data_IF_860309891190
#
_entry.id   IF_860309891190
#
_cell.length_a   1.000
_cell.length_b   1.000
_cell.length_c   1.000
_cell.angle_alpha   90.00
_cell.angle_beta   90.00
_cell.angle_gamma   90.00
#
_symmetry.space_group_name_H-M   'P 1'
#
loop_
_entity.id
_entity.type
_entity.pdbx_description
1 polymer ?
#
# COMPACT_ATOMS: atom_id res chain seq x y z
N UNK A 1 5.60 2.30 15.38
CA UNK A 1 6.43 1.65 14.77
C UNK A 1 6.21 0.22 16.08
N UNK A 2 5.73 -0.62 15.19
CA UNK A 2 5.47 -2.29 15.75
C UNK A 2 5.37 -3.50 14.73
N UNK A 3 6.01 -4.30 15.15
CA UNK A 3 5.98 -5.69 14.45
C UNK A 3 5.57 -6.28 15.15
N UNK A 4 4.89 -7.61 14.28
CA UNK A 4 3.95 -8.59 15.34
C UNK A 4 4.84 -9.70 14.73
N UNK A 5 4.25 -10.46 13.85
CA UNK A 5 4.69 -11.87 13.21
C UNK A 5 4.62 -11.52 12.06
N UNK A 6 5.09 -12.59 11.27
CA UNK A 6 5.51 -12.40 10.19
C UNK A 6 4.08 -12.85 9.35
N UNK A 7 3.22 -13.38 9.87
CA UNK A 7 1.85 -13.81 9.12
C UNK A 7 0.71 -12.82 9.46
N UNK A 8 0.94 -12.50 10.36
CA UNK A 8 -0.34 -11.18 11.24
C UNK A 8 -0.35 -9.94 10.72
N UNK A 9 0.53 -9.57 9.34
CA UNK A 9 0.77 -8.12 9.82
C UNK A 9 -0.63 -7.40 9.26
N UNK A 10 -1.17 -7.86 8.52
CA UNK A 10 -2.04 -7.35 7.77
C UNK A 10 -3.61 -6.98 8.78
N UNK A 11 -3.17 -8.45 9.96
CA UNK A 11 -4.80 -8.23 11.06
C UNK A 11 -4.10 -7.46 12.22
N UNK A 12 -2.87 -7.26 12.15
CA UNK A 12 -2.75 -6.67 13.60
C UNK A 12 -2.68 -5.38 12.67
N UNK A 13 -2.10 -4.48 12.09
CA UNK A 13 -2.38 -3.29 11.11
C UNK A 13 -4.36 -3.10 11.57
N UNK A 14 -5.28 -3.61 10.62
CA UNK A 14 -5.89 -4.07 11.16
C UNK A 14 -6.86 -3.70 12.59
N UNK A 15 -6.39 -4.27 13.64
CA UNK A 15 -6.64 -4.04 14.52
C UNK A 15 -6.05 -2.60 15.18
N UNK A 16 -5.39 -1.81 14.70
CA UNK A 16 -4.92 -1.06 14.51
C UNK A 16 -6.10 0.16 14.75
N UNK A 17 -6.41 0.03 13.26
CA UNK A 17 -7.57 0.34 12.81
C UNK A 17 -8.66 0.66 13.51
N UNK A 18 -9.33 -0.26 14.13
CA UNK A 18 -10.17 -1.24 15.05
C UNK A 18 -10.27 -0.16 16.37
N UNK A 19 -9.35 -0.18 17.04
CA UNK A 19 -8.43 0.70 18.28
C UNK A 19 -8.89 2.18 17.97
N UNK A 20 -8.40 2.73 16.42
CA UNK A 20 -8.38 4.14 16.54
C UNK A 20 -9.68 4.12 16.21
N UNK A 21 -11.11 3.75 15.37
CA UNK A 21 -11.86 3.84 15.08
C UNK A 21 -13.20 4.13 16.73
N UNK A 22 -12.41 2.85 17.16
CA UNK A 22 -13.17 3.09 19.03
C UNK A 22 -12.87 4.14 19.55
N UNK A 23 -11.73 4.46 19.28
CA UNK A 23 -11.25 5.70 20.17
C UNK A 23 -11.97 7.26 19.56
N UNK A 24 -12.18 6.92 18.28
CA UNK A 24 -12.36 8.38 18.03
C UNK A 24 -14.07 8.24 17.88
N UNK A 25 -14.50 7.37 17.95
CA UNK A 25 -16.20 7.09 17.87
C UNK A 25 -16.20 7.75 19.89
N UNK A 26 -16.07 7.16 20.67
CA UNK A 26 -15.67 7.63 22.11
C UNK A 26 -15.50 8.70 22.01
N UNK A 27 -14.39 9.51 21.67
CA UNK A 27 -13.69 11.20 22.14
C UNK A 27 -15.04 11.81 21.24
N UNK A 28 -15.62 11.65 19.84
CA UNK A 28 -16.78 12.23 19.19
C UNK A 28 -18.18 12.36 20.24
N UNK A 29 -18.35 11.27 20.88
CA UNK A 29 -19.66 11.25 21.40
C UNK A 29 -19.71 12.17 22.47
N UNK A 30 -17.89 11.77 23.24
CA UNK A 30 -18.12 12.81 24.45
C UNK A 30 -18.00 14.54 24.03
N UNK A 31 -17.41 15.24 23.14
CA UNK A 31 -17.43 16.26 22.47
C UNK A 31 -19.12 16.67 22.24
N UNK A 32 -19.91 15.76 21.98
CA UNK A 32 -21.43 16.34 21.47
C UNK A 32 -21.50 16.31 23.03
N UNK A 33 -21.59 15.13 23.58
CA UNK A 33 -22.00 15.24 25.27
C UNK A 33 -21.35 16.98 25.93
N UNK A 34 -20.48 17.29 25.79
CA UNK A 34 -19.95 18.61 26.26
C UNK A 34 -20.50 19.52 25.55
N UNK A 35 -20.85 19.59 24.42
CA UNK A 35 -21.24 20.81 23.98
C UNK A 35 -22.95 20.94 24.24
N UNK A 36 -23.55 19.82 24.04
CA UNK A 36 -24.60 20.12 24.42
C UNK A 36 -25.17 20.24 25.98
N UNK A 37 -23.93 19.59 27.42
CA UNK A 37 -24.11 20.19 28.53
C UNK A 37 -23.70 21.81 28.36
N UNK A 38 -23.16 22.64 27.16
CA UNK A 38 -22.54 23.72 27.28
C UNK A 38 -21.13 24.07 27.79
N UNK A 39 -20.90 24.83 26.47
CA UNK A 39 -19.48 25.04 27.06
C UNK A 39 -19.03 26.74 26.68
N UNK A 40 -17.51 27.27 26.89
CA UNK A 40 -17.60 28.82 26.27
C UNK A 40 -17.28 28.95 24.77
N UNK A 41 -18.08 29.97 24.62
CA UNK A 41 -18.25 30.34 23.09
C UNK A 41 -16.93 29.88 22.02
N UNK A 42 -15.95 30.23 22.64
CA UNK A 42 -14.64 29.38 21.83
C UNK A 42 -14.50 28.07 21.56
N UNK A 43 -14.63 27.04 23.26
CA UNK A 43 -14.74 25.97 22.86
C UNK A 43 -16.39 25.30 22.04
N UNK A 44 -16.70 25.87 21.66
CA UNK A 44 -18.07 25.44 21.36
C UNK A 44 -17.54 25.55 20.00
N UNK A 45 -17.14 26.66 19.50
CA UNK A 45 -17.03 26.66 17.90
C UNK A 45 -15.75 25.54 17.85
N UNK A 46 -14.59 25.69 18.17
CA UNK A 46 -14.00 24.89 17.86
C UNK A 46 -14.17 23.35 17.84
N UNK A 47 -14.77 22.71 18.62
CA UNK A 47 -14.94 21.31 18.64
C UNK A 47 -16.30 21.40 17.37
N UNK A 48 -17.62 22.43 17.34
CA UNK A 48 -18.15 22.37 15.71
C UNK A 48 -17.25 22.37 14.63
N UNK A 49 -16.33 23.21 14.41
CA UNK A 49 -15.38 23.21 13.76
C UNK A 49 -14.56 21.84 13.39
N UNK A 50 -14.19 21.40 14.36
CA UNK A 50 -13.92 19.98 14.48
C UNK A 50 -14.20 18.96 13.90
N UNK A 51 -15.67 18.27 14.14
CA UNK A 51 -16.58 18.04 13.44
C UNK A 51 -16.59 18.03 12.03
N UNK A 52 -16.19 19.07 11.40
CA UNK A 52 -16.59 18.94 10.25
C UNK A 52 -15.02 18.52 9.52
N UNK A 53 -14.31 18.65 10.07
CA UNK A 53 -12.13 18.31 9.40
C UNK A 53 -12.79 16.48 10.49
N UNK A 54 -14.11 16.15 10.54
CA UNK A 54 -13.57 14.86 11.70
C UNK A 54 -12.58 13.98 10.73
N UNK A 55 -12.84 13.94 9.26
CA UNK A 55 -12.16 12.76 8.57
C UNK A 55 -10.85 13.34 7.70
N UNK A 56 -10.01 14.50 8.17
CA UNK A 56 -9.32 15.40 7.69
C UNK A 56 -8.10 15.07 8.40
N UNK A 57 -6.92 15.07 7.83
CA UNK A 57 -5.30 15.11 8.24
C UNK A 57 -4.26 15.96 7.82
N UNK A 58 -5.05 16.86 7.35
CA UNK A 58 -4.62 18.39 6.81
C UNK A 58 -3.96 19.43 8.40
N UNK A 59 -3.17 20.47 7.78
CA UNK A 59 -2.60 20.95 8.57
C UNK A 59 -3.79 22.21 9.18
N UNK A 60 -4.92 22.46 8.61
CA UNK A 60 -6.06 22.71 8.97
C UNK A 60 -6.95 22.29 10.42
N UNK A 61 -6.94 21.05 10.18
CA UNK A 61 -7.30 19.80 11.48
C UNK A 61 -6.44 20.06 12.74
N UNK A 62 -4.82 19.85 12.39
CA UNK A 62 -3.85 19.52 13.24
C UNK A 62 -4.01 21.07 13.86
N UNK A 63 -3.67 22.19 13.80
CA UNK A 63 -3.85 23.42 14.42
C UNK A 63 -4.56 23.72 14.98
N UNK A 64 -6.29 23.45 14.35
CA UNK A 64 -7.43 23.55 15.18
C UNK A 64 -7.19 22.10 16.52
N UNK A 65 -6.79 20.94 16.69
CA UNK A 65 -6.62 20.07 17.37
C UNK A 65 -5.76 20.74 18.67
N UNK A 66 -5.00 21.11 18.21
CA UNK A 66 -3.76 22.14 19.11
C UNK A 66 -4.38 23.14 20.00
N UNK A 67 -5.03 23.73 19.17
CA UNK A 67 -6.21 25.21 19.20
C UNK A 67 -7.09 24.27 20.71
N UNK A 68 -7.76 23.11 20.17
CA UNK A 68 -8.61 23.10 21.25
C UNK A 68 -8.08 22.21 22.72
N UNK A 69 -6.32 21.58 22.05
CA UNK A 69 -5.86 21.18 23.36
C UNK A 69 -5.46 22.53 24.27
N UNK A 70 -5.22 23.81 23.55
CA UNK A 70 -5.06 24.49 24.59
C UNK A 70 -5.86 25.22 25.72
N UNK A 71 -7.44 25.10 25.28
CA UNK A 71 -8.23 24.90 25.28
C UNK A 71 -9.10 24.24 26.75
N UNK A 72 -8.27 23.18 26.82
CA UNK A 72 -9.12 22.19 27.17
C UNK A 72 -9.04 22.44 29.27
N UNK A 73 -7.74 23.24 29.35
CA UNK A 73 -7.20 22.87 30.92
C UNK A 73 -8.05 24.06 31.71
N UNK A 74 -8.41 25.01 30.87
CA UNK A 74 -9.40 26.54 31.43
C UNK A 74 -11.07 25.61 31.64
N UNK A 75 -11.39 25.36 30.35
CA UNK A 75 -12.66 24.00 30.69
C UNK A 75 -12.54 23.43 32.03
N UNK A 76 -12.11 22.41 31.80
CA UNK A 76 -11.78 21.56 33.17
C UNK A 76 -11.88 21.99 34.40
N UNK A 77 -11.40 23.64 34.58
CA UNK A 77 -11.19 23.94 35.80
C UNK A 77 -12.30 24.65 36.54
N UNK A 78 -13.11 24.63 35.36
CA UNK A 78 -14.68 25.14 36.16
C UNK A 78 -15.29 24.36 36.26
N UNK A 79 -15.34 22.83 36.46
CA UNK A 79 -15.90 21.45 36.75
C UNK A 79 -17.14 21.43 37.02
N UNK A 80 -17.76 22.36 35.95
CA UNK A 80 -19.60 22.19 35.34
C UNK A 80 -19.80 20.84 34.82
N UNK A 81 -21.28 21.16 34.25
CA UNK A 81 -21.87 20.07 33.73
C UNK A 81 -21.55 19.44 32.75
N UNK A 82 -20.36 20.20 32.04
CA UNK A 82 -19.50 19.44 30.88
C UNK A 82 -18.50 18.44 31.36
N UNK A 83 -17.72 18.57 32.52
CA UNK A 83 -16.41 18.39 33.16
C UNK A 83 -16.36 16.55 33.04
N UNK A 84 -17.18 15.86 33.20
CA UNK A 84 -17.49 14.21 33.28
C UNK A 84 -16.67 14.18 31.59
N UNK A 85 -17.54 15.01 30.96
CA UNK A 85 -17.16 14.50 29.00
C UNK A 85 -16.04 15.10 29.16
N UNK A 86 -15.38 16.68 28.87
CA UNK A 86 -14.30 17.07 28.90
C UNK A 86 -13.12 16.25 29.67
N UNK A 87 -13.08 15.46 30.57
CA UNK A 87 -11.78 14.55 30.84
C UNK A 87 -11.85 13.46 30.05
N UNK A 88 -13.03 12.70 29.90
CA UNK A 88 -13.22 12.06 28.58
C UNK A 88 -12.38 12.36 27.04
N UNK A 89 -12.77 13.78 26.95
CA UNK A 89 -12.26 14.20 25.70
C UNK A 89 -10.37 14.27 25.76
N UNK A 90 -9.64 14.74 27.39
CA UNK A 90 -8.24 14.84 27.40
C UNK A 90 -8.15 13.45 27.02
N UNK A 91 -8.73 12.43 27.29
CA UNK A 91 -8.05 10.77 27.90
C UNK A 91 -7.62 10.73 26.24
N UNK A 92 -8.44 10.90 25.26
CA UNK A 92 -8.28 10.63 23.83
C UNK A 92 -7.99 12.07 23.12
N UNK A 93 -7.44 13.15 23.94
CA UNK A 93 -7.19 14.24 22.86
C UNK A 93 -6.24 14.52 21.41
N UNK A 94 -5.64 13.30 21.61
CA UNK A 94 -4.44 13.09 20.67
C UNK A 94 -5.05 12.22 19.58
N UNK A 95 -6.19 11.65 19.36
CA UNK A 95 -7.26 11.26 17.91
C UNK A 95 -8.13 12.28 17.83
N UNK A 96 -7.87 13.85 18.14
CA UNK A 96 -9.09 14.70 17.27
C UNK A 96 -8.61 14.60 15.85
N UNK A 97 -6.94 14.34 15.08
CA UNK A 97 -7.04 13.93 13.72
C UNK A 97 -6.84 13.11 13.63
N UNK A 98 -7.31 12.08 12.41
CA UNK A 98 -7.53 10.51 12.24
C UNK A 98 -5.44 10.23 12.12
N UNK A 99 -5.77 8.81 11.99
CA UNK A 99 -4.58 8.06 11.89
C UNK A 99 -4.53 7.68 10.88
N UNK A 100 -3.27 7.82 9.95
CA UNK A 100 -3.13 6.95 8.84
C UNK A 100 -2.42 5.51 9.33
N UNK A 101 -2.72 4.55 8.91
CA UNK A 101 -2.94 3.21 9.33
C UNK A 101 -1.89 2.84 8.11
N UNK A 102 -0.77 2.12 8.45
CA UNK A 102 0.48 1.23 6.86
C UNK A 102 0.44 0.28 7.56
N UNK A 103 0.23 -0.65 6.74
CA UNK A 103 0.73 -2.11 6.75
C UNK A 103 1.72 -2.30 6.08
N UNK A 104 2.95 -2.16 6.54
CA UNK A 104 4.34 -2.11 5.56
C UNK A 104 5.04 -3.67 5.86
N UNK A 105 5.44 -4.69 4.24
CA UNK A 105 5.99 -5.70 4.30
C UNK A 105 6.55 -5.90 2.99
N UNK A 106 7.18 -7.06 2.97
CA UNK A 106 8.14 -7.79 2.04
C UNK A 106 7.03 -8.91 1.35
N UNK A 107 7.37 -9.16 -0.35
CA UNK A 107 6.48 -10.09 -1.00
C UNK A 107 6.03 -11.43 -0.16
N UNK A 108 7.23 -11.87 0.55
CA UNK A 108 6.95 -13.31 1.17
C UNK A 108 6.03 -13.07 2.28
N UNK A 109 5.68 -11.95 2.56
CA UNK A 109 4.35 -11.80 3.17
C UNK A 109 3.14 -11.85 2.69
N UNK A 110 3.32 -10.82 1.58
CA UNK A 110 1.81 -10.59 1.24
C UNK A 110 1.47 -11.66 -0.18
N UNK A 111 2.47 -12.21 -0.57
CA UNK A 111 2.40 -13.47 -1.38
C UNK A 111 1.70 -14.75 -1.13
N UNK A 112 2.36 -15.09 -0.12
CA UNK A 112 2.83 -16.19 0.60
C UNK A 112 2.24 -16.59 1.74
N UNK A 113 2.88 -16.21 2.96
CA UNK A 113 2.61 -16.72 4.65
C UNK A 113 1.20 -15.39 4.88
N UNK A 114 1.27 -14.64 4.76
CA UNK A 114 0.10 -13.40 5.12
C UNK A 114 -0.68 -12.94 4.15
N UNK A 115 -0.88 -13.43 3.03
CA UNK A 115 -1.76 -13.55 1.95
C UNK A 115 -3.07 -14.05 2.39
N UNK A 116 -3.48 -14.86 3.44
CA UNK A 116 -4.79 -15.06 3.87
C UNK A 116 -5.25 -13.99 4.71
N UNK A 117 -4.88 -13.44 5.38
CA UNK A 117 -4.90 -11.86 6.26
C UNK A 117 -5.02 -10.73 5.40
N UNK A 118 -4.02 -10.69 4.94
CA UNK A 118 -4.32 -9.89 3.92
C UNK A 118 -5.26 -9.50 2.99
N UNK A 119 -5.82 -10.46 2.29
CA UNK A 119 -7.08 -10.34 1.52
C UNK A 119 -8.22 -10.78 2.46
N UNK A 120 -8.30 -11.24 3.31
CA UNK A 120 -9.42 -10.78 4.60
C UNK A 120 -9.59 -9.39 4.99
N UNK A 121 -8.55 -8.45 5.55
CA UNK A 121 -8.04 -7.00 5.82
C UNK A 121 -8.78 -5.92 4.44
N UNK A 122 -8.42 -6.70 3.21
CA UNK A 122 -8.15 -5.91 2.36
C UNK A 122 -10.07 -6.17 1.87
N UNK A 123 -10.74 -7.32 2.29
CA UNK A 123 -12.35 -7.39 2.03
C UNK A 123 -13.08 -6.76 3.09
N UNK A 124 -12.73 -6.32 4.64
CA UNK A 124 -13.18 -5.79 5.94
C UNK A 124 -13.50 -4.19 5.53
N UNK A 125 -12.63 -3.50 4.27
CA UNK A 125 -13.42 -2.32 3.59
C UNK A 125 -13.25 -1.36 4.72
N UNK A 126 -11.87 -1.19 5.07
CA UNK A 126 -11.61 -0.04 6.18
C UNK A 126 -10.24 0.62 5.68
N UNK A 127 -10.46 1.89 5.59
CA UNK A 127 -9.37 2.63 5.74
C UNK A 127 -7.91 2.55 6.37
N UNK A 128 -7.29 1.21 5.92
CA UNK A 128 -5.46 1.13 6.01
C UNK A 128 -5.14 0.97 4.48
N UNK A 129 -3.77 1.58 4.67
CA UNK A 129 -2.79 1.11 3.46
C UNK A 129 -2.07 0.12 3.64
N UNK A 130 -1.64 -0.77 2.58
CA UNK A 130 -1.19 -2.57 2.54
C UNK A 130 0.37 -1.32 1.63
N UNK A 131 1.50 -1.49 2.13
CA UNK A 131 2.58 -1.50 1.30
C UNK A 131 3.29 -2.55 1.38
N UNK A 132 3.59 -3.01 0.09
CA UNK A 132 4.54 -4.59 -0.06
C UNK A 132 5.43 -4.02 -1.46
N UNK A 133 6.98 -4.32 -0.67
CA UNK A 133 7.82 -4.11 -0.76
C UNK A 133 8.51 -5.15 -1.74
N UNK A 134 8.11 -5.62 -2.91
CA UNK A 134 8.11 -6.92 -3.97
C UNK A 134 9.61 -6.77 -4.22
N UNK A 135 10.67 -7.66 -3.61
CA UNK A 135 12.09 -7.96 -4.26
C UNK A 135 11.81 -9.28 -4.80
N UNK A 136 11.16 -9.81 -5.02
CA UNK A 136 10.48 -11.28 -5.94
C UNK A 136 10.77 -12.12 -5.30
N UNK A 137 11.88 -12.57 -3.92
CA UNK A 137 12.49 -13.13 -3.07
C UNK A 137 12.12 -12.77 -1.98
N UNK A 138 12.74 -14.46 -1.25
CA UNK A 138 12.79 -13.87 0.95
C UNK A 138 14.28 -12.98 0.88
N UNK A 139 14.69 -11.73 0.50
CA UNK A 139 15.39 -11.42 0.76
C UNK A 139 16.20 -11.84 1.86
N UNK A 140 15.17 -11.30 3.06
CA UNK A 140 16.13 -11.46 4.45
C UNK A 140 16.93 -12.74 4.91
N UNK A 141 16.34 -13.97 4.27
CA UNK A 141 16.56 -15.21 4.51
C UNK A 141 17.39 -15.72 3.73
N UNK A 142 17.69 -14.73 3.07
CA UNK A 142 19.05 -15.26 1.97
C UNK A 142 18.71 -15.61 0.76
N UNK A 143 17.44 -15.50 0.04
CA UNK A 143 16.59 -15.50 -1.27
C UNK A 143 16.05 -16.53 -1.56
N UNK A 144 14.88 -16.90 -0.84
CA UNK A 144 14.34 -18.35 -1.63
C UNK A 144 13.23 -17.59 -2.12
N UNK A 145 13.00 -18.89 -3.32
CA UNK A 145 12.04 -18.62 -3.75
C UNK A 145 10.50 -18.44 -3.15
N UNK A 146 9.82 -17.32 -3.39
CA UNK A 146 8.29 -16.72 -3.44
C UNK A 146 7.01 -16.94 -4.59
N UNK A 147 5.81 -16.77 -4.56
CA UNK A 147 5.08 -16.94 -4.93
C UNK A 147 4.71 -15.49 -5.96
N UNK A 148 5.63 -14.76 -5.76
CA UNK A 148 6.13 -13.70 -6.34
C UNK A 148 7.15 -13.11 -7.28
N UNK A 149 8.36 -14.54 -6.98
CA UNK A 149 9.37 -15.05 -7.95
C UNK A 149 8.66 -15.18 -9.38
N UNK A 150 9.34 -14.33 -10.50
CA UNK A 150 8.91 -15.30 -11.53
C UNK A 150 9.89 -15.90 -12.14
N UNK A 151 9.06 -16.85 -13.15
CA UNK A 151 9.51 -17.31 -14.60
C UNK A 151 10.74 -17.30 -15.04
N UNK A 152 12.04 -18.17 -14.99
CA UNK A 152 13.22 -18.09 -15.39
C UNK A 152 14.04 -17.54 -13.52
N UNK A 153 13.25 -17.33 -13.27
CA UNK A 153 14.15 -16.64 -12.13
C UNK A 153 15.04 -17.04 -10.81
N UNK A 154 16.34 -17.45 -10.66
CA UNK A 154 16.80 -18.14 -10.05
C UNK A 154 16.89 -18.24 -8.34
N UNK A 155 16.22 -18.97 -7.15
CA UNK A 155 16.28 -18.73 -5.65
C UNK A 155 16.29 -19.93 -5.35
N UNK A 156 16.56 -19.59 -4.08
CA UNK A 156 16.44 -21.30 -3.34
C UNK A 156 15.44 -21.54 -3.68
N UNK A 157 15.05 -23.22 -3.42
CA UNK A 157 13.93 -23.74 -3.85
C UNK A 157 13.91 -23.78 -5.46
N UNK A 158 14.47 -23.13 -6.03
CA UNK A 158 13.68 -22.85 -7.66
C UNK A 158 15.26 -22.76 -8.52
N UNK A 159 16.43 -23.71 -7.93
CA UNK A 159 17.65 -23.81 -8.40
C UNK A 159 17.95 -23.51 -10.10
N UNK A 160 16.81 -23.95 -10.64
CA UNK A 160 16.91 -24.42 -12.39
C UNK A 160 16.08 -22.59 -13.04
N UNK A 161 15.91 -22.38 -12.15
CA UNK A 161 14.58 -21.28 -12.79
C UNK A 161 13.29 -21.54 -12.38
N UNK A 162 12.71 -20.70 -11.82
CA UNK A 162 11.39 -20.99 -11.41
C UNK A 162 10.18 -21.21 -12.41
N UNK A 163 9.27 -22.34 -12.56
CA UNK A 163 8.42 -22.66 -13.87
C UNK A 163 7.06 -22.33 -13.92
N UNK A 164 6.94 -21.46 -12.38
CA UNK A 164 5.66 -20.78 -13.01
C UNK A 164 5.64 -19.29 -12.75
N UNK A 165 4.55 -18.73 -13.71
CA UNK A 165 4.65 -17.75 -13.46
C UNK A 165 4.27 -16.65 -12.27
N UNK A 166 4.91 -15.59 -11.91
CA UNK A 166 4.29 -14.70 -10.81
C UNK A 166 2.67 -14.49 -10.72
N UNK A 167 2.35 -14.70 -9.27
CA UNK A 167 0.82 -15.18 -8.76
C UNK A 167 0.82 -12.99 -9.29
N UNK A 168 -0.65 -12.56 -9.66
CA UNK A 168 -0.97 -11.55 -10.15
C UNK A 168 -1.49 -10.91 -8.37
N UNK A 169 -1.05 -10.27 -7.77
CA UNK A 169 -2.26 -9.88 -6.55
C UNK A 169 -2.63 -9.05 -7.10
N UNK A 170 -2.05 -7.46 -7.62
CA UNK A 170 -3.14 -6.28 -7.66
C UNK A 170 -3.97 -6.95 -8.86
N UNK A 171 -4.29 -7.76 -9.65
CA UNK A 171 -5.16 -8.69 -10.31
C UNK A 171 -6.50 -8.83 -9.04
N UNK A 172 -5.52 -9.82 -8.12
CA UNK A 172 -6.69 -10.63 -7.02
C UNK A 172 -7.38 -9.45 -6.55
N UNK A 173 -6.50 -8.41 -6.21
CA UNK A 173 -7.39 -6.90 -4.90
C UNK A 173 -8.14 -6.40 -5.87
N UNK A 174 -8.05 -6.25 -7.43
CA UNK A 174 -9.27 -5.62 -7.81
C UNK A 174 -10.21 -6.07 -7.94
N UNK A 175 -10.28 -7.88 -8.35
CA UNK A 175 -11.56 -8.51 -7.86
C UNK A 175 -12.52 -8.05 -7.30
N UNK A 176 -12.46 -7.57 -6.11
CA UNK A 176 -13.38 -6.90 -5.46
C UNK A 176 -13.82 -5.70 -5.79
N UNK A 177 -13.60 -4.76 -6.84
CA UNK A 177 -13.89 -3.40 -7.24
C UNK A 177 -13.62 -2.17 -6.04
N UNK A 178 -13.66 -2.47 -4.90
CA UNK A 178 -13.53 -1.26 -4.06
C UNK A 178 -12.02 -1.08 -3.08
N UNK A 179 -11.61 -1.32 -4.10
CA UNK A 179 -10.15 -1.89 -3.08
C UNK A 179 -9.10 -0.53 -3.94
N UNK A 180 -8.60 0.13 -3.79
CA UNK A 180 -7.15 1.21 -4.48
C UNK A 180 -6.48 0.20 -4.52
N UNK A 181 -6.07 -0.31 -5.95
CA UNK A 181 -4.63 -0.63 -5.96
C UNK A 181 -3.54 -0.10 -6.84
N UNK A 182 -2.70 0.01 -6.76
CA UNK A 182 -1.38 0.52 -7.70
C UNK A 182 0.29 -0.57 -7.61
N UNK A 183 0.23 -0.29 -8.67
CA UNK A 183 1.64 -0.90 -9.01
C UNK A 183 2.71 -0.19 -9.08
N UNK A 184 3.76 0.38 -8.77
CA UNK A 184 5.32 1.61 -8.79
C UNK A 184 6.43 1.01 -8.94
N UNK A 185 7.15 1.83 -9.43
CA UNK A 185 8.37 1.59 -9.35
C UNK A 185 9.19 3.00 -9.36
N UNK A 186 9.58 3.20 -8.01
CA UNK A 186 9.85 4.90 -8.00
C UNK A 186 11.02 5.47 -9.57
N UNK A 187 12.20 4.55 -9.35
CA UNK A 187 13.08 4.97 -10.94
C UNK A 187 12.94 4.88 -12.49
N UNK A 188 11.53 3.91 -12.68
CA UNK A 188 10.53 4.08 -13.35
C UNK A 188 10.06 5.52 -14.22
N UNK A 189 9.11 5.93 -13.01
CA UNK A 189 8.48 7.41 -12.73
C UNK A 189 8.14 7.52 -11.38
N UNK A 190 9.05 9.46 -10.93
CA UNK A 190 9.27 8.90 -9.70
C UNK A 190 7.66 9.99 -9.54
N UNK A 191 7.00 10.63 -10.40
CA UNK A 191 5.62 11.19 -10.45
C UNK A 191 4.70 10.13 -10.51
N UNK A 192 4.45 9.37 -10.75
CA UNK A 192 3.35 8.13 -11.39
C UNK A 192 3.54 7.41 -9.42
N UNK A 193 4.74 7.30 -9.08
CA UNK A 193 4.85 7.35 -7.80
C UNK A 193 4.41 8.03 -6.84
N UNK A 194 4.88 8.91 -6.68
CA UNK A 194 4.08 10.06 -5.84
C UNK A 194 2.73 9.87 -5.77
N UNK A 195 2.21 10.17 -7.03
CA UNK A 195 0.33 10.12 -7.34
C UNK A 195 -0.07 9.09 -6.63
N UNK A 196 0.64 7.73 -6.95
CA UNK A 196 0.17 6.71 -5.95
C UNK A 196 -0.27 6.58 -4.83
N UNK A 197 0.75 7.07 -4.37
CA UNK A 197 0.93 6.81 -2.53
C UNK A 197 -0.50 8.02 -2.01
N UNK A 198 0.04 9.54 -2.84
CA UNK A 198 -1.45 10.30 -2.57
C UNK A 198 -2.52 9.71 -3.02
N UNK A 199 -3.28 9.04 -3.95
CA UNK A 199 -4.12 9.36 -4.30
C UNK A 199 -4.95 7.80 -3.52
N UNK A 200 -3.63 6.86 -2.61
CA UNK A 200 -3.90 5.62 -2.10
C UNK A 200 -4.11 6.09 -0.47
N UNK A 201 -3.21 7.17 0.33
CA UNK A 201 -3.51 7.42 2.03
C UNK A 201 -4.80 8.37 1.38
N UNK A 202 -5.34 8.84 0.53
CA UNK A 202 -6.98 9.73 0.48
C UNK A 202 -7.75 9.22 0.27
N UNK A 203 -7.77 7.48 -0.32
CA UNK A 203 -8.73 7.07 -0.51
C UNK A 203 -9.29 6.30 0.86
N UNK A 204 -10.48 6.55 1.21
CA UNK A 204 -11.11 6.40 2.43
C UNK A 204 -11.74 4.92 2.24
N UNK A 205 -10.98 4.14 2.24
CA UNK A 205 -11.26 2.71 2.10
C UNK A 205 -9.89 1.62 2.10
N UNK A 206 -9.40 0.31 1.57
CA UNK A 206 -8.80 -0.05 1.56
C UNK A 206 -7.91 0.17 0.12
N UNK A 207 -6.20 0.45 0.63
CA UNK A 207 -5.16 0.51 -0.31
C UNK A 207 -3.90 -0.39 -0.41
N UNK A 208 -3.79 -0.92 -1.67
CA UNK A 208 -3.02 -1.68 -1.65
C UNK A 208 -1.59 -1.10 -2.44
N UNK A 209 -0.79 -0.83 -2.13
CA UNK A 209 0.70 -0.43 -3.34
C UNK A 209 1.61 -1.44 -3.40
N UNK A 210 1.86 -2.07 -4.58
CA UNK A 210 2.99 -3.05 -4.65
C UNK A 210 4.29 -2.42 -5.25
N UNK A 211 5.30 -2.00 -4.42
CA UNK A 211 6.41 -1.31 -5.16
C UNK A 211 7.50 -1.99 -5.52
N UNK A 212 7.93 -2.35 -6.85
CA UNK A 212 8.78 -2.83 -7.26
C UNK A 212 10.26 -2.55 -6.29
N UNK A 213 10.88 -3.51 -5.51
CA UNK A 213 11.86 -2.72 -4.79
C UNK A 213 13.25 -3.90 -5.21
N UNK A 214 14.59 -3.59 -6.15
CA UNK A 214 15.86 -3.80 -6.06
C UNK A 214 16.03 -4.35 -5.08
N UNK A 215 17.15 -5.74 -5.46
CA UNK A 215 17.41 -6.07 -4.15
C UNK A 215 18.99 -6.97 -4.45
N UNK A 216 19.94 -6.60 -3.50
CA UNK A 216 21.38 -7.78 -3.66
C UNK A 216 20.79 -8.72 -3.66
N UNK A 217 19.61 -9.85 -3.92
CA UNK A 217 19.54 -10.96 -4.51
C UNK A 217 19.26 -11.20 -6.07
N UNK A 218 18.83 -9.98 -6.48
CA UNK A 218 19.06 -10.17 -7.93
C UNK A 218 20.53 -10.01 -8.17
N UNK A 219 21.48 -9.50 -7.79
CA UNK A 219 22.91 -9.77 -8.43
C UNK A 219 22.67 -8.40 -9.44
N UNK A 220 22.67 -7.55 -9.10
CA UNK A 220 22.83 -6.20 -10.15
C UNK A 220 23.62 -5.22 -9.14
N UNK A 221 24.73 -4.52 -9.86
CA UNK A 221 24.63 -3.56 -9.22
C UNK A 221 24.04 -2.31 -8.36
N UNK A 222 24.23 -2.10 -6.98
CA UNK A 222 22.92 -1.96 -6.38
C UNK A 222 22.91 0.14 -6.32
N UNK A 223 24.51 0.55 -6.81
CA UNK A 223 24.53 2.05 -7.14
C UNK A 223 23.61 2.16 -8.36
N UNK A 224 22.76 1.21 -9.17
CA UNK A 224 21.80 1.62 -10.02
C UNK A 224 20.42 1.36 -10.31
N UNK A 225 20.52 0.59 -8.76
CA UNK A 225 19.03 0.25 -8.35
C UNK A 225 17.65 1.21 -9.08
N UNK A 226 17.78 2.58 -9.08
CA UNK A 226 16.97 2.88 -9.87
C UNK A 226 16.59 2.82 -11.08
N UNK A 227 17.85 2.56 -11.60
CA UNK A 227 18.31 2.77 -13.31
C UNK A 227 17.35 0.90 -13.64
N UNK A 228 17.83 0.39 -12.46
CA UNK A 228 17.13 -0.75 -12.48
C UNK A 228 15.54 -1.10 -12.75
N UNK A 229 14.69 -0.32 -11.97
CA UNK A 229 13.42 -0.05 -11.84
C UNK A 229 12.97 0.62 -13.20
N UNK A 230 13.74 1.42 -13.80
CA UNK A 230 13.29 2.24 -15.05
C UNK A 230 13.40 0.51 -16.33
N UNK A 231 14.86 0.10 -16.07
CA UNK A 231 14.93 -0.91 -17.21
C UNK A 231 13.52 -2.11 -16.92
N UNK A 232 13.32 -2.52 -16.17
CA UNK A 232 12.10 -3.38 -15.48
C UNK A 232 10.64 -2.93 -16.18
N UNK A 233 10.90 -1.57 -15.96
CA UNK A 233 9.30 -0.96 -16.87
C UNK A 233 9.31 -0.64 -18.42
N UNK A 234 10.76 -0.11 -18.47
CA UNK A 234 10.86 0.17 -20.31
C UNK A 234 10.77 -1.09 -21.32
N UNK A 235 10.90 -2.35 -20.41
CA UNK A 235 10.98 -3.52 -21.13
C UNK A 235 10.11 -4.66 -20.79
N UNK A 236 8.88 -3.95 -20.30
CA UNK A 236 7.14 -4.77 -19.39
C UNK A 236 7.34 -5.93 -18.34
N UNK A 237 8.79 -5.83 -17.67
CA UNK A 237 9.36 -6.93 -17.30
C UNK A 237 8.16 -6.28 -15.76
N UNK A 238 8.36 -4.94 -15.47
CA UNK A 238 7.28 -4.39 -14.05
C UNK A 238 6.21 -3.33 -14.60
N UNK A 239 4.71 -3.59 -14.62
CA UNK A 239 4.09 -2.77 -15.09
C UNK A 239 3.48 -1.44 -14.28
N UNK A 240 3.39 -0.72 -14.35
CA UNK A 240 3.17 0.88 -13.58
C UNK A 240 1.46 0.98 -13.95
N UNK A 241 0.63 0.67 -13.02
CA UNK A 241 -0.94 0.86 -13.03
C UNK A 241 -1.78 1.46 -11.69
N UNK A 242 -2.72 2.22 -11.81
CA UNK A 242 -3.70 2.36 -10.73
C UNK A 242 -5.51 2.10 -10.90
N UNK A 243 -5.42 1.47 -10.11
CA UNK A 243 -7.15 1.26 -9.93
C UNK A 243 -7.85 2.20 -8.96
N UNK A 244 -8.28 3.01 -9.54
CA UNK A 244 -8.73 3.91 -8.37
C UNK A 244 -10.91 3.65 -8.41
N UNK A 245 -11.29 3.26 -7.45
CA UNK A 245 -12.67 2.77 -6.89
C UNK A 245 -13.44 4.13 -7.23
N UNK A 246 -12.90 5.06 -6.66
CA UNK A 246 -13.77 6.45 -6.91
C UNK A 246 -14.06 6.48 -8.28
N UNK A 247 -13.37 6.30 -9.43
CA UNK A 247 -13.40 7.09 -10.58
C UNK A 247 -14.66 6.10 -10.98
N UNK A 248 -15.06 4.73 -10.84
CA UNK A 248 -16.04 4.27 -11.13
C UNK A 248 -17.74 4.50 -10.76
N UNK A 249 -17.20 5.36 -9.65
CA UNK A 249 -18.44 5.98 -8.79
C UNK A 249 -18.72 7.09 -9.65
N UNK A 250 -17.62 7.84 -10.49
CA UNK A 250 -17.99 8.85 -11.17
C UNK A 250 -17.72 8.56 -12.94
N UNK A 251 -18.46 7.11 -12.88
CA UNK A 251 -19.06 6.65 -14.29
C UNK A 251 -17.73 6.45 -14.77
N UNK A 252 -16.63 6.44 -14.63
CA UNK A 252 -15.35 6.64 -15.17
C UNK A 252 -14.18 5.17 -15.00
N UNK A 253 -13.73 5.13 -16.32
CA UNK A 253 -12.85 3.63 -16.02
C UNK A 253 -11.85 3.97 -14.84
N UNK A 254 -12.04 2.91 -13.45
CA UNK A 254 -11.16 3.35 -12.35
C UNK A 254 -10.12 2.66 -12.53
N UNK A 255 -9.32 1.72 -13.71
CA UNK A 255 -8.09 1.38 -14.03
C UNK A 255 -7.36 2.46 -15.07
N UNK A 256 -6.33 2.80 -14.43
CA UNK A 256 -5.35 3.38 -15.67
C UNK A 256 -4.28 2.64 -15.88
N UNK A 257 -3.72 2.20 -16.62
CA UNK A 257 -2.38 1.92 -17.11
C UNK A 257 -1.08 3.13 -17.44
N UNK A 258 -0.46 3.36 -16.26
CA UNK A 258 0.60 3.98 -16.43
C UNK A 258 1.65 4.05 -17.18
N UNK A 259 2.26 2.81 -17.04
CA UNK A 259 3.23 2.09 -18.27
C UNK A 259 2.90 2.24 -19.72
N UNK A 260 3.88 2.49 -20.46
CA UNK A 260 3.63 2.85 -22.22
C UNK A 260 4.15 1.42 -22.63
N UNK A 261 3.77 1.15 -24.03
CA UNK A 261 4.18 -0.13 -24.67
C UNK A 261 5.64 -0.25 -24.34
N UNK A 262 6.32 -1.69 -24.13
CA UNK A 262 7.38 -1.97 -23.93
C UNK A 262 8.61 -1.27 -24.97
N UNK A 263 9.39 -0.24 -24.73
CA UNK A 263 10.29 -0.16 -25.98
C UNK A 263 11.57 -0.99 -26.02
N UNK A 264 11.64 -1.60 -24.82
CA UNK A 264 12.89 -2.62 -25.51
C UNK A 264 12.82 -4.15 -25.27
N UNK A 265 13.43 -4.86 -25.83
CA UNK A 265 13.34 -6.09 -25.73
C UNK A 265 13.51 -6.74 -24.25
N UNK A 266 12.97 -7.81 -23.92
CA UNK A 266 12.47 -8.60 -22.93
C UNK A 266 13.70 -9.54 -22.04
N UNK A 267 14.33 -9.79 -22.86
CA UNK A 267 15.54 -10.56 -22.40
C UNK A 267 17.04 -9.51 -22.33
N UNK A 268 16.86 -8.53 -22.93
CA UNK A 268 17.74 -6.93 -21.99
C UNK A 268 17.69 -6.96 -20.48
N UNK A 269 16.33 -6.87 -20.00
CA UNK A 269 16.44 -7.18 -18.22
C UNK A 269 16.67 -8.35 -17.67
N UNK A 270 16.27 -9.73 -18.35
CA UNK A 270 17.17 -11.21 -18.08
C UNK A 270 18.54 -11.10 -17.82
N UNK A 271 19.05 -10.54 -18.96
CA UNK A 271 20.33 -10.67 -19.01
C UNK A 271 21.23 -9.86 -18.52
N UNK A 272 20.73 -8.93 -17.60
CA UNK A 272 21.10 -7.66 -16.68
C UNK A 272 21.36 -8.65 -15.54
N UNK A 273 20.57 -8.76 -14.90
CA UNK A 273 20.49 -9.74 -13.45
C UNK A 273 20.77 -11.12 -13.19
N UNK A 274 21.91 -11.14 -12.48
CA UNK A 274 22.95 -12.53 -12.09
C UNK A 274 21.49 -13.58 -11.91
N UNK A 275 20.59 -13.77 -11.18
CA UNK A 275 19.65 -14.35 -10.93
C UNK A 275 18.65 -14.84 -12.26
N UNK A 276 19.14 -14.21 -13.45
CA UNK A 276 18.49 -15.19 -14.90
C UNK A 276 19.84 -15.59 -15.54
N UNK A 277 21.14 -14.41 -15.13
CA UNK A 277 22.32 -15.45 -16.23
C UNK A 277 22.97 -16.91 -15.64
N UNK A 278 22.62 -16.59 -13.81
CA UNK A 278 23.12 -18.07 -13.67
C UNK A 278 21.95 -19.23 -14.30
N UNK A 279 20.74 -19.30 -14.42
CA UNK A 279 20.25 -20.13 -15.19
C UNK A 279 20.49 -20.18 -16.70
N UNK A 280 20.78 -19.29 -17.32
CA UNK A 280 21.28 -19.32 -18.48
C UNK A 280 22.50 -19.93 -18.51
N UNK A 281 23.54 -19.87 -17.70
CA UNK A 281 24.68 -20.37 -17.43
C UNK A 281 25.12 -22.32 -17.53
N UNK A 282 24.23 -22.79 -15.78
CA UNK A 282 24.05 -23.24 -15.71
C UNK A 282 22.83 -24.57 -16.69
N UNK A 283 22.00 -24.03 -17.15
CA UNK A 283 20.69 -24.92 -17.50
C UNK A 283 20.17 -23.90 -18.89
N UNK A 284 21.26 -23.72 -20.03
CA UNK A 284 21.08 -23.26 -21.19
C UNK A 284 19.94 -23.72 -21.64
N UNK A 285 19.21 -25.34 -21.86
CA UNK A 285 17.96 -25.84 -22.52
C UNK A 285 16.62 -24.94 -21.68
N UNK A 286 16.90 -24.74 -20.07
CA UNK A 286 15.84 -24.89 -19.40
C UNK A 286 15.74 -22.99 -18.98
N UNK A 287 16.43 -22.53 -19.61
CA UNK A 287 16.53 -21.24 -19.51
C UNK A 287 15.72 -20.68 -20.62
N UNK A 288 16.13 -21.38 -21.96
CA UNK A 288 15.69 -20.80 -23.44
C UNK A 288 13.90 -20.82 -23.46
N UNK A 289 13.86 -22.18 -22.60
CA UNK A 289 12.15 -22.13 -23.13
C UNK A 289 11.47 -21.50 -21.53
N UNK A 290 12.27 -21.25 -20.29
CA UNK A 290 11.93 -20.13 -19.14
C UNK A 290 11.40 -18.90 -20.06
N UNK A 291 12.38 -18.32 -20.60
CA UNK A 291 12.74 -17.09 -20.81
C UNK A 291 11.76 -16.63 -21.41
N UNK A 292 11.47 -17.87 -23.03
CA UNK A 292 10.70 -17.48 -23.87
C UNK A 292 9.18 -17.66 -23.14
N UNK A 293 9.03 -18.07 -22.42
CA UNK A 293 7.84 -18.48 -21.67
C UNK A 293 7.37 -17.02 -20.76
N UNK A 294 8.71 -16.90 -20.03
CA UNK A 294 8.47 -15.26 -19.03
C UNK A 294 7.66 -14.07 -20.05
N UNK A 295 8.70 -13.95 -21.32
CA UNK A 295 8.74 -12.74 -22.73
C UNK A 295 6.90 -12.94 -22.25
N UNK A 296 6.62 -14.28 -23.15
CA UNK A 296 4.89 -14.10 -23.92
C UNK A 296 4.06 -13.59 -22.00
N UNK A 297 4.62 -14.45 -21.14
CA UNK A 297 3.79 -14.13 -19.88
C UNK A 297 3.29 -12.59 -20.01
N UNK A 298 4.49 -12.10 -19.72
CA UNK A 298 4.57 -10.50 -19.86
C UNK A 298 3.94 -9.89 -21.20
N UNK A 299 4.10 -10.53 -22.00
CA UNK A 299 3.00 -9.75 -23.08
C UNK A 299 1.71 -10.18 -22.54
N UNK A 300 1.25 -11.05 -22.23
CA UNK A 300 -0.69 -11.37 -21.78
C UNK A 300 -0.53 -10.68 -21.01
N UNK A 301 0.32 -10.64 -20.45
CA UNK A 301 -0.11 -9.52 -18.88
C UNK A 301 -0.07 -7.88 -19.28
N UNK A 302 0.74 -7.41 -20.26
CA UNK A 302 0.64 -6.50 -20.59
C UNK A 302 -0.75 -5.90 -21.56
N UNK A 303 -1.16 -7.01 -22.73
CA UNK A 303 -2.36 -6.93 -23.13
C UNK A 303 -3.68 -6.86 -22.55
N UNK A 304 -3.68 -8.00 -21.55
CA UNK A 304 -4.98 -7.59 -20.56
C UNK A 304 -4.87 -6.21 -19.86
N UNK A 305 -3.93 -5.75 -19.48
CA UNK A 305 -4.18 -4.68 -18.85
C UNK A 305 -4.43 -3.39 -19.66
N UNK A 306 -3.93 -3.41 -20.63
CA UNK A 306 -4.49 -2.13 -21.94
C UNK A 306 -6.02 -2.32 -22.41
N UNK A 307 -6.76 -3.91 -22.25
CA UNK A 307 -7.76 -3.87 -22.43
C UNK A 307 -8.41 -3.21 -21.08
N UNK A 308 -8.00 -3.64 -20.25
CA UNK A 308 -8.68 -3.18 -18.75
C UNK A 308 -8.74 -1.80 -18.96
N UNK A 309 -7.59 -0.59 -19.13
CA UNK A 309 -7.42 0.42 -19.41
C UNK A 309 -8.44 1.46 -20.64
N UNK A 310 -8.78 0.75 -21.58
CA UNK A 310 -9.82 0.74 -23.19
C UNK A 310 -11.24 0.23 -22.29
N UNK A 311 -11.88 1.06 -22.01
CA UNK A 311 -13.32 1.17 -21.68
C UNK A 311 -13.78 2.53 -21.19
#
# INVERSE_FOLDING_TARGET
WANSLFEDNAEYGFGMRLAVDTIRKELLANMNAALAAGLEAELTEAFQKMKELWNERGDEAKKLAQRIQSLLPAALARKDAAYPYLTKVVEFQDYFVDKSIWCIGGDGWAYDIGYGGLDHVIAMNRNVNLLVLDTEVYSNTGGQASKSTPTGSRAKFASSGKKTGKKDLGRMAMSYGYVYVASVAMGANMNQCLKAFMEAEAYPGPSLIIAYSPCINHGIDMSKSQQEEKLAVDTGYWLLYRYNPQLAKEGKNPFSLDSKEPKLDYETFLKNEIRYRSVLQDYPDMATKLFAQAKEEARKRFEYYKKLSQD
#
